data_IF_540537664461
#
_entry.id   IF_540537664461
#
_cell.length_a   1.000
_cell.length_b   1.000
_cell.length_c   1.000
_cell.angle_alpha   90.00
_cell.angle_beta   90.00
_cell.angle_gamma   90.00
#
_symmetry.space_group_name_H-M   'P 1'
#
loop_
_entity.id
_entity.type
_entity.pdbx_description
1 polymer ?
#
# COMPACT_ATOMS: atom_id res chain seq x y z
N UNK A 1 11.89 -0.22 29.11
CA UNK A 1 12.16 0.95 28.18
C UNK A 1 11.42 1.00 27.59
N UNK A 2 10.20 1.76 27.30
CA UNK A 2 9.56 1.52 26.20
C UNK A 2 10.47 2.27 24.72
N UNK A 3 10.47 1.35 24.24
CA UNK A 3 11.54 1.41 22.74
C UNK A 3 10.40 2.28 22.03
N UNK A 4 11.00 3.09 20.86
CA UNK A 4 9.92 3.54 19.95
C UNK A 4 8.62 2.86 19.70
N UNK A 5 7.40 3.57 20.10
CA UNK A 5 6.06 2.85 20.02
C UNK A 5 5.92 1.31 19.66
N UNK A 6 5.73 0.66 20.60
CA UNK A 6 5.70 -0.80 20.79
C UNK A 6 4.45 -1.24 20.16
N UNK A 7 4.42 -2.15 19.18
CA UNK A 7 3.00 -2.81 18.69
C UNK A 7 2.11 -3.24 19.44
N UNK A 8 0.73 -2.67 19.92
CA UNK A 8 0.14 -3.93 20.78
C UNK A 8 -0.48 -4.70 19.97
N UNK A 9 -1.50 -5.94 20.51
CA UNK A 9 -2.36 -6.78 19.45
C UNK A 9 -3.98 -5.90 18.99
N UNK A 10 -4.04 -5.04 19.89
CA UNK A 10 -5.21 -4.07 19.95
C UNK A 10 -4.85 -3.41 18.60
N UNK A 11 -3.94 -2.56 18.39
CA UNK A 11 -3.34 -2.21 17.38
C UNK A 11 -3.78 -2.39 16.06
N UNK A 12 -3.13 -3.84 16.21
CA UNK A 12 -3.20 -4.79 14.80
C UNK A 12 -4.58 -5.24 14.41
N UNK A 13 -5.54 -5.67 15.48
CA UNK A 13 -6.78 -6.17 15.39
C UNK A 13 -7.32 -4.83 14.32
N UNK A 14 -6.88 -3.70 14.63
CA UNK A 14 -8.04 -2.84 13.76
C UNK A 14 -7.24 -2.38 12.64
N UNK A 15 -6.58 -3.12 12.20
CA UNK A 15 -5.94 -3.07 10.76
C UNK A 15 -6.51 -4.11 10.25
N UNK A 16 -7.31 -4.19 8.92
CA UNK A 16 -8.58 -4.62 8.07
C UNK A 16 -7.57 -6.12 7.92
N UNK A 17 -6.19 -6.41 7.36
CA UNK A 17 -5.62 -7.09 6.89
C UNK A 17 -5.09 -8.08 7.92
N UNK A 18 -5.71 -7.83 9.17
CA UNK A 18 -5.13 -8.81 10.53
C UNK A 18 -6.30 -9.04 11.33
N UNK A 19 -7.15 -8.56 10.65
CA UNK A 19 -8.58 -8.29 11.86
C UNK A 19 -8.61 -9.45 12.23
N UNK A 20 -8.74 -10.47 11.26
CA UNK A 20 -9.74 -12.12 11.22
C UNK A 20 -8.74 -12.81 11.89
N UNK A 21 -7.32 -12.26 12.54
CA UNK A 21 -6.54 -13.29 12.91
C UNK A 21 -6.86 -14.02 14.58
N UNK A 22 -6.62 -15.05 15.02
CA UNK A 22 -6.17 -15.23 16.37
C UNK A 22 -5.28 -14.87 17.11
N UNK A 23 -6.10 -14.00 18.21
CA UNK A 23 -5.26 -13.41 19.47
C UNK A 23 -3.44 -13.94 19.20
N UNK A 24 -3.30 -15.40 19.37
CA UNK A 24 -1.96 -15.59 19.38
C UNK A 24 -1.06 -15.61 18.43
N UNK A 25 -1.38 -15.65 16.77
CA UNK A 25 -1.18 -14.99 16.04
C UNK A 25 -0.89 -13.62 15.42
N UNK A 26 -1.80 -12.73 16.21
CA UNK A 26 -1.46 -11.25 16.55
C UNK A 26 -0.28 -10.80 17.28
N UNK A 27 -0.45 -11.71 18.63
CA UNK A 27 0.61 -11.54 19.62
C UNK A 27 2.64 -11.89 19.27
N UNK A 28 2.11 -12.90 17.98
CA UNK A 28 3.39 -13.10 17.03
C UNK A 28 4.09 -11.90 16.12
N UNK A 29 2.75 -11.31 15.73
CA UNK A 29 3.15 -10.18 14.73
C UNK A 29 3.84 -9.64 15.81
N UNK A 30 3.20 -8.77 17.01
CA UNK A 30 3.65 -7.61 17.33
C UNK A 30 5.14 -8.09 17.28
N UNK A 31 5.98 -9.04 17.29
CA UNK A 31 7.26 -9.81 17.79
C UNK A 31 8.02 -9.21 16.40
N UNK A 32 7.69 -8.90 15.63
CA UNK A 32 8.18 -8.52 13.99
C UNK A 32 7.69 -7.63 13.39
N UNK A 33 6.28 -6.55 13.70
CA UNK A 33 6.30 -5.30 13.25
C UNK A 33 6.98 -4.44 13.47
N UNK A 34 7.39 -3.42 12.59
CA UNK A 34 7.72 -2.01 13.19
C UNK A 34 7.03 -1.17 13.09
N UNK A 35 6.68 0.06 13.83
CA UNK A 35 6.13 1.29 14.26
C UNK A 35 6.95 2.71 13.66
N UNK A 36 6.64 2.93 12.57
CA UNK A 36 7.71 4.52 12.01
C UNK A 36 6.82 5.27 11.75
N UNK A 37 7.31 6.76 11.79
CA UNK A 37 6.39 8.15 11.73
C UNK A 37 7.50 8.59 11.13
N UNK A 38 6.86 9.09 10.19
CA UNK A 38 6.99 9.99 8.83
C UNK A 38 6.23 11.62 8.67
N UNK A 39 7.55 12.38 8.58
CA UNK A 39 6.87 14.19 8.23
C UNK A 39 6.31 14.33 6.96
N UNK A 40 5.59 15.01 6.85
CA UNK A 40 5.06 15.90 5.54
C UNK A 40 6.16 15.49 4.60
N UNK A 41 6.07 15.17 3.39
CA UNK A 41 6.94 15.28 2.30
C UNK A 41 8.10 14.50 2.47
N UNK A 42 8.28 13.08 3.87
CA UNK A 42 9.32 12.47 3.38
C UNK A 42 8.75 11.47 2.23
N UNK A 43 9.95 10.93 1.32
CA UNK A 43 9.45 9.58 0.85
C UNK A 43 10.00 8.41 1.34
N UNK A 44 9.12 7.52 1.35
CA UNK A 44 9.16 6.29 2.14
C UNK A 44 9.95 5.27 1.46
N UNK A 45 9.07 5.40 -0.04
CA UNK A 45 9.57 4.12 -1.26
C UNK A 45 10.23 4.72 -2.56
N UNK A 46 11.61 4.55 -2.63
CA UNK A 46 11.73 4.99 -4.68
C UNK A 46 11.84 4.17 -5.00
N UNK A 47 11.15 4.47 -5.95
CA UNK A 47 10.84 3.74 -8.21
C UNK A 47 12.38 2.85 -8.09
N UNK A 48 12.31 1.85 -8.35
CA UNK A 48 13.85 1.61 -8.65
C UNK A 48 14.80 0.34 -7.61
N UNK A 49 13.96 0.92 -6.34
CA UNK A 49 14.78 0.38 -5.35
C UNK A 49 14.52 -1.25 -4.67
N UNK A 50 15.17 -1.84 -4.09
CA UNK A 50 14.96 -3.45 -4.15
C UNK A 50 13.60 -3.36 -2.90
N UNK A 51 12.77 -4.45 -3.38
CA UNK A 51 11.72 -4.36 -2.13
C UNK A 51 12.27 -5.92 -0.74
N UNK A 52 11.62 -4.85 0.02
CA UNK A 52 12.19 -5.51 1.33
C UNK A 52 11.13 -5.53 2.11
N UNK A 53 10.12 -4.37 2.19
CA UNK A 53 8.95 -4.53 3.39
C UNK A 53 8.03 -4.30 3.04
N UNK A 54 6.63 -4.37 3.35
CA UNK A 54 5.52 -4.56 3.61
C UNK A 54 4.93 -3.10 4.33
N UNK A 55 4.28 -1.89 3.94
CA UNK A 55 3.76 -1.24 5.02
C UNK A 55 2.51 -1.16 4.96
N UNK A 56 1.96 -0.72 6.07
CA UNK A 56 0.33 -0.68 6.46
C UNK A 56 -0.09 0.92 6.96
N UNK A 57 -1.16 1.71 6.41
CA UNK A 57 -0.91 2.97 7.02
C UNK A 57 -1.79 3.20 8.47
N UNK A 58 -1.32 3.19 9.38
CA UNK A 58 -1.70 3.95 10.72
C UNK A 58 -2.47 5.20 10.85
N UNK A 59 -2.11 5.73 10.24
CA UNK A 59 -2.90 7.09 10.02
C UNK A 59 -2.41 7.83 9.11
N UNK A 60 -2.24 9.39 8.81
CA UNK A 60 -2.28 10.15 7.64
C UNK A 60 -2.30 9.58 6.25
N UNK A 61 -1.87 10.25 5.13
CA UNK A 61 -1.83 9.48 3.93
C UNK A 61 -0.82 10.24 2.96
N UNK A 62 -0.72 9.22 1.69
CA UNK A 62 0.33 9.01 1.03
C UNK A 62 0.00 8.96 0.05
N UNK A 63 0.83 9.35 -1.35
CA UNK A 63 0.59 9.77 -2.65
C UNK A 63 1.72 8.72 -3.11
N UNK A 64 1.01 8.03 -4.20
CA UNK A 64 2.13 6.38 -5.20
C UNK A 64 1.97 7.73 -5.93
N UNK A 65 3.28 7.39 -6.99
CA UNK A 65 3.57 8.31 -8.42
C UNK A 65 4.50 7.98 -8.99
N UNK A 66 4.12 8.31 -10.34
CA UNK A 66 5.56 7.63 -11.17
C UNK A 66 6.03 9.24 -11.98
N UNK A 67 7.13 8.86 -12.41
CA UNK A 67 7.12 10.00 -13.52
C UNK A 67 7.61 9.68 -15.01
N UNK A 68 6.84 10.03 -15.94
CA UNK A 68 7.03 9.80 -16.93
C UNK A 68 7.85 10.00 -17.99
N UNK A 69 8.23 9.77 -19.12
CA UNK A 69 9.41 9.87 -20.20
C UNK A 69 9.79 11.66 -20.03
N UNK A 70 9.08 11.92 -19.61
CA UNK A 70 9.56 13.21 -19.96
C UNK A 70 9.45 14.03 -18.24
N UNK A 71 9.69 13.72 -17.20
CA UNK A 71 9.87 13.74 -15.99
C UNK A 71 8.97 14.38 -15.48
N UNK A 72 7.88 13.96 -16.19
CA UNK A 72 6.45 14.76 -15.17
C UNK A 72 5.93 13.78 -14.44
N UNK A 73 5.09 14.24 -12.80
CA UNK A 73 4.99 13.12 -12.04
C UNK A 73 3.66 13.11 -12.34
N UNK A 74 2.97 11.69 -12.27
CA UNK A 74 1.87 11.13 -12.38
C UNK A 74 1.14 10.65 -11.05
N UNK A 75 0.29 11.04 -10.32
CA UNK A 75 -0.48 10.38 -9.34
C UNK A 75 -0.94 9.29 -9.39
N UNK A 76 -0.45 8.04 -9.26
CA UNK A 76 -1.38 6.83 -9.14
C UNK A 76 -2.58 6.43 -8.35
N UNK A 77 -2.05 6.98 -7.26
CA UNK A 77 -3.33 6.54 -5.80
C UNK A 77 -2.87 7.16 -4.80
N UNK A 78 -3.59 7.77 -3.92
CA UNK A 78 -3.83 8.18 -2.43
C UNK A 78 -4.07 7.51 -1.65
N UNK A 79 -3.17 6.63 -0.64
CA UNK A 79 -3.09 5.75 0.39
C UNK A 79 -3.90 6.33 1.59
N UNK A 80 -4.62 5.96 2.33
CA UNK A 80 -4.94 6.55 3.74
C UNK A 80 -5.20 4.86 5.00
N UNK A 81 -5.25 5.20 5.91
CA UNK A 81 -5.76 4.43 7.11
C UNK A 81 -6.03 3.17 6.34
N UNK A 82 -5.48 2.23 7.16
CA UNK A 82 -5.69 0.74 6.78
C UNK A 82 -5.49 0.10 5.46
N UNK A 83 -4.98 0.99 5.01
CA UNK A 83 -4.32 0.38 3.63
C UNK A 83 -3.04 0.01 3.64
N UNK A 84 -2.33 -0.93 2.82
CA UNK A 84 -1.13 -1.10 3.12
C UNK A 84 -0.18 -0.92 1.28
N UNK A 85 1.13 -1.22 0.99
CA UNK A 85 2.00 -0.58 -0.01
C UNK A 85 3.16 -1.59 -0.13
N UNK A 86 3.52 -1.89 -0.97
CA UNK A 86 4.70 -2.50 -1.29
C UNK A 86 4.68 -4.12 -1.86
N UNK A 87 3.61 -4.45 -1.32
CA UNK A 87 2.95 -6.04 -1.59
C UNK A 87 3.56 -6.84 -2.91
N UNK A 88 3.55 -6.09 -3.76
CA UNK A 88 3.78 -6.30 -5.56
C UNK A 88 5.25 -7.20 -5.82
N UNK A 89 6.36 -6.32 -5.12
CA UNK A 89 7.26 -6.59 -4.97
C UNK A 89 7.99 -7.76 -4.36
N UNK A 90 7.30 -7.93 -3.26
CA UNK A 90 7.32 -8.80 -2.03
C UNK A 90 6.86 -10.20 -2.69
N UNK A 91 5.71 -10.44 -3.84
CA UNK A 91 4.85 -11.21 -4.35
C UNK A 91 5.63 -11.90 -5.37
N UNK A 92 6.50 -10.95 -6.69
CA UNK A 92 7.02 -10.94 -7.95
C UNK A 92 8.29 -10.69 -7.55
N UNK A 93 9.05 -10.50 -6.30
CA UNK A 93 10.25 -10.10 -6.49
C UNK A 93 11.01 -9.28 -7.34
N UNK A 94 9.88 -8.35 -7.96
CA UNK A 94 10.81 -7.63 -8.84
C UNK A 94 10.90 -6.14 -7.72
N UNK A 95 11.82 -5.42 -8.41
CA UNK A 95 12.04 -3.69 -8.02
C UNK A 95 10.62 -3.22 -7.17
N UNK A 96 10.68 -2.24 -6.80
CA UNK A 96 9.42 -1.37 -6.57
C UNK A 96 9.45 -0.51 -7.61
N UNK A 97 8.32 -0.58 -8.02
CA UNK A 97 7.50 0.51 -9.31
C UNK A 97 7.36 1.35 -9.70
N UNK A 98 6.56 2.21 -8.16
CA UNK A 98 6.21 3.89 -7.98
C UNK A 98 7.25 4.33 -6.73
N UNK A 99 7.17 5.61 -6.36
CA UNK A 99 7.64 5.86 -5.28
C UNK A 99 6.47 6.51 -4.95
N UNK A 100 6.36 6.17 -3.48
CA UNK A 100 5.47 6.74 -2.25
C UNK A 100 6.01 8.02 -1.42
N UNK A 101 5.35 8.86 -1.05
CA UNK A 101 5.76 10.37 -0.15
C UNK A 101 4.28 10.23 0.29
N UNK A 102 4.73 10.87 1.61
CA UNK A 102 3.61 11.29 2.78
C UNK A 102 2.92 12.90 2.61
N UNK A 103 2.18 12.75 2.15
CA UNK A 103 1.40 13.83 1.83
C UNK A 103 0.92 14.92 3.12
N UNK A 104 1.00 14.39 4.42
CA UNK A 104 0.62 14.61 5.71
C UNK A 104 1.76 13.91 6.77
N UNK A 105 2.00 14.31 7.79
CA UNK A 105 2.56 13.33 8.56
C UNK A 105 1.68 12.27 8.70
N UNK A 106 2.44 11.04 8.55
CA UNK A 106 2.14 9.68 8.73
C UNK A 106 2.58 8.67 9.65
N UNK A 107 1.88 7.27 10.07
CA UNK A 107 2.33 6.34 11.07
C UNK A 107 2.02 5.36 10.32
N UNK A 108 3.42 5.02 10.10
CA UNK A 108 3.58 3.52 9.17
C UNK A 108 3.53 2.03 10.18
N UNK A 109 2.96 0.85 10.03
CA UNK A 109 3.52 -0.13 10.49
C UNK A 109 4.40 -1.10 9.60
N UNK A 110 5.65 -1.88 9.35
CA UNK A 110 6.62 -2.37 8.17
C UNK A 110 6.61 -3.98 8.95
N UNK A 111 6.71 -4.98 8.01
CA UNK A 111 6.79 -6.29 8.42
C UNK A 111 7.78 -6.61 7.09
N UNK A 112 9.41 -6.99 7.87
CA UNK A 112 10.12 -7.54 6.75
C UNK A 112 9.59 -8.13 5.36
N UNK A 113 10.65 -8.39 4.76
CA UNK A 113 10.53 -9.57 3.65
C UNK A 113 9.87 -11.07 3.93
N UNK A 114 10.86 -11.26 4.75
CA UNK A 114 11.02 -12.81 5.41
C UNK A 114 9.62 -13.15 6.26
N UNK A 115 9.69 -11.99 7.25
CA UNK A 115 8.41 -12.37 8.34
C UNK A 115 6.94 -12.33 7.63
N UNK A 116 7.22 -11.12 6.48
CA UNK A 116 5.62 -11.32 5.56
C UNK A 116 5.37 -12.88 4.90
N UNK A 117 6.57 -13.18 4.44
CA UNK A 117 6.63 -14.34 3.71
C UNK A 117 5.74 -15.70 4.43
N UNK A 118 6.56 -15.36 5.99
CA UNK A 118 6.66 -16.77 6.70
C UNK A 118 4.60 -16.64 7.54
N UNK A 119 4.24 -15.29 7.37
CA UNK A 119 2.87 -14.66 7.92
C UNK A 119 1.74 -15.12 6.73
N UNK A 120 2.30 -14.88 5.22
CA UNK A 120 1.39 -15.87 4.65
C UNK A 120 1.42 -17.14 4.25
N UNK A 121 2.33 -17.94 5.02
CA UNK A 121 2.36 -19.42 4.84
C UNK A 121 1.70 -19.96 5.71
N UNK A 122 1.42 -19.23 7.42
CA UNK A 122 1.12 -19.76 8.53
C UNK A 122 -0.27 -19.30 8.27
N UNK A 123 -1.39 -18.23 7.62
CA UNK A 123 -2.10 -17.75 7.58
C UNK A 123 -2.75 -17.57 6.49
N UNK A 124 -3.78 -17.87 5.86
CA UNK A 124 -4.45 -18.30 4.72
C UNK A 124 -5.27 -17.07 4.79
N UNK A 125 -5.44 -16.26 5.74
CA UNK A 125 -6.48 -15.39 5.54
C UNK A 125 -5.79 -13.62 5.65
N UNK A 126 -4.61 -14.01 5.80
CA UNK A 126 -3.61 -13.09 5.50
C UNK A 126 -3.52 -12.82 3.99
N UNK A 127 -3.70 -13.93 3.08
CA UNK A 127 -3.61 -13.65 1.84
C UNK A 127 -4.71 -13.51 0.90
N UNK A 128 -5.57 -13.86 1.45
CA UNK A 128 -6.88 -13.35 1.34
C UNK A 128 -7.43 -11.70 1.31
N UNK A 129 -7.13 -11.55 2.15
CA UNK A 129 -6.84 -10.05 2.96
C UNK A 129 -6.19 -9.32 1.40
N UNK A 130 -4.86 -9.69 1.50
CA UNK A 130 -3.51 -9.30 0.19
C UNK A 130 -4.57 -8.94 -0.90
N UNK A 131 -4.99 -10.12 -1.47
CA UNK A 131 -5.90 -10.63 -2.59
C UNK A 131 -6.78 -9.44 -2.55
N UNK A 132 -7.79 -9.43 -1.94
CA UNK A 132 -8.84 -8.16 -1.76
C UNK A 132 -8.62 -7.11 -1.77
N UNK A 133 -7.62 -6.71 -1.28
CA UNK A 133 -6.86 -5.22 -1.50
C UNK A 133 -6.65 -5.13 -3.13
N UNK A 134 -6.00 -6.08 -3.59
CA UNK A 134 -5.59 -5.88 -5.29
C UNK A 134 -6.47 -5.86 -5.54
N UNK A 135 -7.45 -6.91 -5.98
CA UNK A 135 -8.67 -6.84 -6.51
C UNK A 135 -9.39 -5.36 -6.51
N UNK A 136 -9.43 -4.84 -5.31
CA UNK A 136 -10.18 -3.30 -5.12
C UNK A 136 -8.98 -2.40 -6.36
N UNK A 137 -8.01 -2.49 -6.28
CA UNK A 137 -6.73 -1.26 -6.77
C UNK A 137 -7.26 -1.55 -8.03
N UNK A 138 -7.43 -3.36 -8.54
CA UNK A 138 -7.74 -3.25 -9.98
C UNK A 138 -8.90 -3.07 -10.50
N UNK A 139 -10.05 -2.88 -9.98
CA UNK A 139 -11.36 -2.43 -9.84
C UNK A 139 -10.94 -1.04 -10.19
N UNK A 140 -10.66 -0.17 -9.08
CA UNK A 140 -10.28 1.04 -9.44
C UNK A 140 -9.94 1.68 -10.53
N UNK A 141 -8.54 0.94 -10.78
CA UNK A 141 -7.64 1.28 -12.39
C UNK A 141 -8.71 0.78 -13.52
N UNK A 142 -9.24 -0.16 -13.57
CA UNK A 142 -10.51 -0.38 -14.67
C UNK A 142 -11.54 0.63 -14.42
N UNK A 143 -12.41 0.95 -13.22
CA UNK A 143 -13.07 2.05 -13.46
C UNK A 143 -12.16 3.42 -14.39
N UNK A 144 -11.18 3.83 -13.60
CA UNK A 144 -10.33 5.32 -14.49
C UNK A 144 -10.74 4.94 -15.73
N UNK A 145 -9.93 4.08 -16.12
CA UNK A 145 -9.60 3.27 -17.89
C UNK A 145 -10.94 3.57 -18.51
N UNK A 146 -11.83 2.73 -18.09
CA UNK A 146 -13.35 2.89 -18.64
C UNK A 146 -13.66 4.26 -18.87
N UNK A 147 -13.83 5.37 -17.83
CA UNK A 147 -13.63 6.28 -17.79
C UNK A 147 -13.52 7.42 -19.07
N UNK A 148 -11.49 6.91 -18.65
CA UNK A 148 -11.24 7.67 -19.52
C UNK A 148 -11.53 7.75 -21.45
N UNK A 149 -11.73 5.84 -21.41
CA UNK A 149 -12.26 5.80 -22.74
C UNK A 149 -13.51 6.41 -23.16
N UNK A 150 -14.66 6.20 -22.68
CA UNK A 150 -15.86 7.15 -22.43
C UNK A 150 -15.65 8.42 -22.97
N UNK A 151 -14.27 9.75 -22.05
CA UNK A 151 -14.30 10.62 -22.36
C UNK A 151 -13.76 11.04 -23.88
N UNK A 152 -13.04 9.53 -24.58
CA UNK A 152 -12.35 9.46 -25.87
C UNK A 152 -13.13 9.73 -26.51
N UNK A 153 -14.30 8.69 -26.37
CA UNK A 153 -15.22 8.89 -27.60
C UNK A 153 -16.77 9.91 -27.38
N UNK A 154 -17.16 10.77 -26.64
CA UNK A 154 -17.69 11.37 -25.98
C UNK A 154 -16.70 12.75 -27.15
N UNK A 155 -15.59 13.03 -26.71
CA UNK A 155 -14.94 14.07 -27.65
C UNK A 155 -14.96 13.67 -29.43
N UNK A 156 -14.79 12.64 -29.37
CA UNK A 156 -14.69 11.92 -30.79
C UNK A 156 -15.89 12.80 -31.33
N UNK A 157 -17.07 12.05 -31.16
CA UNK A 157 -18.38 12.02 -31.39
C UNK A 157 -18.79 14.80 -31.34
N UNK A 158 -18.09 14.38 -30.37
CA UNK A 158 -18.56 16.03 -30.37
C UNK A 158 -17.55 16.97 -31.72
N UNK A 159 -16.50 16.56 -31.92
CA UNK A 159 -15.85 17.15 -33.12
C UNK A 159 -16.57 16.45 -34.11
N UNK A 160 -16.83 15.83 -34.57
CA UNK A 160 -17.43 15.45 -35.54
C UNK A 160 -18.92 16.04 -35.72
N UNK A 161 -19.37 16.40 -34.94
CA UNK A 161 -20.85 17.05 -35.06
C UNK A 161 -20.50 18.67 -35.38
N UNK A 162 -19.78 19.22 -34.98
CA UNK A 162 -18.79 20.87 -35.23
C UNK A 162 -18.63 20.96 -37.00
#
# INVERSE_FOLDING_TARGET
MAGPASVSTLLLRNVPLFAALPEGQLTLLTRVVGRKSYPRNSTIINAGEPTDALYIVISGRLKVMMSDDEGREVILAILGQGEFFGEMGLIDEAPRSATVIAIEPCELLTINKMDFKKCLAENFEIGVGVMKGLVKRLREADKKIGSLALMDVYGRVARLLM
#
